data_IF_323293212019
#
_entry.id   IF_323293212019
#
_cell.length_a   1.000
_cell.length_b   1.000
_cell.length_c   1.000
_cell.angle_alpha   90.00
_cell.angle_beta   90.00
_cell.angle_gamma   90.00
#
_symmetry.space_group_name_H-M   'P 1'
#
loop_
_entity.id
_entity.type
_entity.pdbx_description
1 polymer ?
#
# COMPACT_ATOMS: atom_id res chain seq x y z
N UNK A 1 -12.20 -4.74 -1.80
CA UNK A 1 -10.57 -4.80 -1.90
C UNK A 1 -10.09 -2.82 -1.96
N UNK A 2 -10.69 -2.83 -0.37
CA UNK A 2 -10.07 -1.46 -0.02
C UNK A 2 -8.82 -1.08 0.26
N UNK A 3 -7.96 -1.80 0.98
CA UNK A 3 -6.49 -1.66 1.45
C UNK A 3 -5.73 -1.10 -0.21
N UNK A 4 -5.83 -2.33 -1.16
CA UNK A 4 -5.22 -1.90 -2.59
C UNK A 4 -5.99 -0.99 -2.85
N UNK A 5 -7.06 -0.10 -2.67
CA UNK A 5 -7.64 1.19 -3.57
C UNK A 5 -7.04 1.97 -2.90
N UNK A 6 -6.94 2.30 -1.18
CA UNK A 6 -6.41 3.59 -0.55
C UNK A 6 -4.47 3.38 -0.42
N UNK A 7 -4.14 2.55 -0.82
CA UNK A 7 -2.96 2.12 -0.95
C UNK A 7 -2.47 3.04 -2.53
N UNK A 8 -3.37 2.65 -3.77
CA UNK A 8 -3.31 3.48 -4.60
C UNK A 8 -3.19 4.64 -4.67
N UNK A 9 -4.38 5.28 -3.74
CA UNK A 9 -4.58 6.43 -3.86
C UNK A 9 -3.79 7.35 -2.50
N UNK A 10 -3.23 6.94 -1.70
CA UNK A 10 -2.06 7.41 -1.12
C UNK A 10 -0.91 8.14 -2.19
N UNK A 11 -0.72 6.68 -3.15
CA UNK A 11 0.73 6.67 -3.85
C UNK A 11 0.38 7.95 -4.87
N UNK A 12 -1.05 8.34 -5.76
CA UNK A 12 -1.41 8.65 -6.58
C UNK A 12 -1.60 10.24 -6.02
N UNK A 13 -1.96 10.61 -4.82
CA UNK A 13 -1.43 11.96 -4.37
C UNK A 13 -0.46 12.54 -3.91
N UNK A 14 0.44 11.62 -3.60
CA UNK A 14 1.71 12.44 -3.35
C UNK A 14 3.01 12.07 -4.36
N UNK A 15 2.96 11.66 -5.18
CA UNK A 15 2.90 11.62 -6.64
C UNK A 15 2.47 13.14 -7.46
N UNK A 16 1.09 13.39 -7.07
CA UNK A 16 0.56 14.79 -7.62
C UNK A 16 1.26 16.07 -6.50
N UNK A 17 1.52 15.87 -5.69
CA UNK A 17 1.58 17.09 -4.67
C UNK A 17 3.01 17.24 -5.08
N UNK A 18 4.60 16.20 -5.03
CA UNK A 18 5.68 16.59 -5.37
C UNK A 18 5.74 17.03 -7.00
N UNK A 19 5.21 17.30 -7.50
CA UNK A 19 5.46 17.81 -9.10
C UNK A 19 6.20 19.39 -8.59
N UNK A 20 6.00 20.42 -7.56
CA UNK A 20 6.65 21.61 -7.32
C UNK A 20 7.27 21.82 -6.29
N UNK A 21 7.87 20.76 -5.51
CA UNK A 21 8.92 21.01 -4.45
C UNK A 21 9.55 19.66 -4.84
N UNK A 22 11.06 20.09 -4.35
CA UNK A 22 12.39 19.05 -4.97
C UNK A 22 12.44 18.02 -3.73
N UNK A 23 11.43 18.00 -2.49
CA UNK A 23 11.31 16.97 -1.63
C UNK A 23 10.92 15.81 -2.63
N UNK A 24 11.82 14.59 -2.98
CA UNK A 24 11.03 13.22 -3.34
C UNK A 24 10.53 12.29 -1.99
N UNK A 25 9.24 12.90 -1.49
CA UNK A 25 8.74 11.83 -0.53
C UNK A 25 8.25 10.82 -0.99
N UNK A 26 8.56 9.65 -1.25
CA UNK A 26 8.70 8.38 -1.63
C UNK A 26 7.95 7.91 -0.81
N UNK A 27 6.42 7.01 -0.81
CA UNK A 27 5.97 6.41 -0.47
C UNK A 27 5.51 4.52 -0.32
N UNK A 28 5.99 4.27 1.17
CA UNK A 28 5.73 2.55 1.08
C UNK A 28 4.92 2.21 1.57
N UNK A 29 3.70 1.96 0.10
CA UNK A 29 2.78 1.18 0.93
C UNK A 29 2.49 -0.67 0.89
N UNK A 30 2.54 -0.89 2.26
CA UNK A 30 3.08 -2.35 2.61
C UNK A 30 1.18 -2.94 3.00
N UNK A 31 1.14 -3.97 2.41
CA UNK A 31 -0.46 -4.71 3.08
C UNK A 31 -0.36 -6.26 3.50
N UNK A 32 -0.27 -6.11 5.13
CA UNK A 32 -0.17 -7.70 5.23
C UNK A 32 -1.75 -7.99 5.32
N UNK A 33 -1.87 -9.60 4.83
CA UNK A 33 -3.06 -10.08 4.77
C UNK A 33 -2.84 -11.39 5.05
N UNK A 34 -4.02 -12.32 5.25
CA UNK A 34 -4.44 -13.70 5.43
C UNK A 34 -4.59 -14.92 4.08
N UNK A 35 -5.41 -14.08 3.39
CA UNK A 35 -5.88 -14.77 2.43
C UNK A 35 -6.59 -13.36 1.44
N UNK A 36 -6.39 -13.23 0.24
CA UNK A 36 -7.00 -12.18 -1.26
C UNK A 36 -8.34 -12.80 -1.66
N UNK A 37 -9.18 -11.37 -1.28
CA UNK A 37 -10.47 -11.88 -1.32
C UNK A 37 -11.03 -11.00 -2.32
N UNK A 38 -10.45 -10.92 -3.54
CA UNK A 38 -10.68 -10.52 -4.48
C UNK A 38 -11.75 -11.24 -5.92
N UNK A 39 -12.87 -11.75 -5.04
CA UNK A 39 -13.71 -12.48 -5.69
C UNK A 39 -14.73 -11.79 -6.46
N UNK A 40 -14.86 -10.64 -7.16
CA UNK A 40 -15.82 -9.98 -8.06
C UNK A 40 -15.06 -9.55 -9.18
N UNK A 41 -15.49 -9.29 -10.11
CA UNK A 41 -15.08 -8.54 -11.62
C UNK A 41 -14.05 -7.63 -11.57
N UNK A 42 -13.02 -7.72 -12.08
CA UNK A 42 -12.00 -7.08 -12.07
C UNK A 42 -11.70 -6.90 -10.61
N UNK A 43 -11.36 -7.70 -9.42
CA UNK A 43 -10.52 -7.15 -8.00
C UNK A 43 -9.65 -7.25 -8.47
N UNK A 44 -9.44 -9.05 -9.13
CA UNK A 44 -7.75 -9.57 -9.35
C UNK A 44 -7.19 -8.61 -9.83
N UNK A 45 -7.30 -7.72 -11.17
CA UNK A 45 -6.80 -7.11 -11.65
C UNK A 45 -6.56 -5.73 -10.89
N UNK A 46 -7.57 -5.08 -10.05
CA UNK A 46 -6.84 -3.98 -9.16
C UNK A 46 -6.01 -4.93 -8.51
N UNK A 47 -5.96 -5.92 -7.70
CA UNK A 47 -4.83 -5.77 -6.93
C UNK A 47 -3.61 -6.35 -8.02
N UNK A 48 -3.24 -6.72 -8.73
CA UNK A 48 -2.22 -7.24 -9.55
C UNK A 48 -1.54 -5.56 -10.41
N UNK A 49 -2.84 -4.97 -10.40
CA UNK A 49 -2.23 -3.52 -10.80
C UNK A 49 -1.59 -2.86 -9.51
N UNK A 50 -2.40 -2.63 -8.21
CA UNK A 50 -1.39 -2.62 -7.51
C UNK A 50 0.15 -2.66 -7.13
N UNK A 51 -0.22 -4.08 -6.78
CA UNK A 51 1.52 -4.45 -7.13
C UNK A 51 2.37 -4.06 -8.26
N UNK A 52 1.61 -4.55 -9.38
CA UNK A 52 2.92 -3.78 -10.33
C UNK A 52 3.21 -2.84 -10.82
N UNK A 53 1.67 -2.20 -10.84
CA UNK A 53 2.40 -0.35 -11.75
C UNK A 53 2.25 0.98 -10.16
N UNK A 54 1.78 0.31 -9.34
CA UNK A 54 1.91 1.26 -7.68
C UNK A 54 3.34 0.65 -6.79
N UNK A 55 3.73 -0.23 -7.14
CA UNK A 55 4.53 -1.23 -6.48
C UNK A 55 3.85 -1.52 -4.67
N UNK A 56 3.06 -1.58 -4.87
CA UNK A 56 2.35 -1.81 -3.78
C UNK A 56 2.72 -3.56 -3.13
N UNK A 57 3.30 -3.29 -1.63
CA UNK A 57 4.16 -4.66 -1.62
C UNK A 57 2.94 -5.66 -0.63
N UNK A 58 3.07 -6.72 -1.17
CA UNK A 58 1.53 -7.71 -0.24
C UNK A 58 2.52 -8.39 0.51
N UNK A 59 2.51 -8.81 1.70
CA UNK A 59 2.83 -9.94 2.59
C UNK A 59 1.78 -10.67 3.13
N UNK A 60 2.07 -12.10 3.18
CA UNK A 60 1.35 -12.76 3.70
C UNK A 60 1.38 -12.86 5.14
N UNK A 61 0.91 -12.30 6.33
CA UNK A 61 0.67 -12.63 7.22
C UNK A 61 0.08 -11.99 7.89
N UNK A 62 -0.64 -13.18 9.29
CA UNK A 62 -1.39 -11.89 10.42
C UNK A 62 -0.62 -11.57 11.26
N UNK A 63 -0.56 -10.14 11.38
CA UNK A 63 -0.09 -9.43 12.17
C UNK A 63 -0.29 -9.84 14.45
N UNK A 64 1.06 -9.75 14.90
CA UNK A 64 0.69 -10.46 16.15
C UNK A 64 0.73 -9.21 17.09
N UNK A 65 1.34 -8.01 17.16
CA UNK A 65 1.16 -6.93 17.91
C UNK A 65 2.12 -6.05 17.36
N UNK A 66 1.88 -4.82 17.58
CA UNK A 66 2.57 -3.78 17.13
C UNK A 66 3.20 -2.95 18.18
N UNK A 67 4.50 -2.91 18.59
CA UNK A 67 5.47 -2.67 19.52
C UNK A 67 6.10 -0.97 19.25
N UNK A 68 6.21 0.01 19.87
CA UNK A 68 6.89 1.12 19.76
C UNK A 68 8.69 1.15 20.32
N UNK A 69 9.04 1.52 19.42
CA UNK A 69 10.69 1.26 19.69
C UNK A 69 10.92 2.26 20.76
N UNK A 70 11.53 1.29 22.05
CA UNK A 70 11.91 2.22 23.27
C UNK A 70 13.06 2.75 22.98
N UNK A 71 13.38 2.74 22.14
CA UNK A 71 14.61 3.84 21.99
C UNK A 71 14.48 5.26 21.43
N UNK A 72 13.54 5.01 20.47
CA UNK A 72 13.17 6.05 19.73
C UNK A 72 11.38 6.76 19.90
N UNK A 73 10.70 6.05 20.94
CA UNK A 73 9.36 6.35 20.72
C UNK A 73 9.03 7.42 22.30
#
# INVERSE_FOLDING_TARGET
>A
MYAAKEAIMTIEHLRSETHDSSENADVHCQVFFMDTRAYSKGYEEYYRRAEQKYGVEYTRCRVSELKEDPATG
#
